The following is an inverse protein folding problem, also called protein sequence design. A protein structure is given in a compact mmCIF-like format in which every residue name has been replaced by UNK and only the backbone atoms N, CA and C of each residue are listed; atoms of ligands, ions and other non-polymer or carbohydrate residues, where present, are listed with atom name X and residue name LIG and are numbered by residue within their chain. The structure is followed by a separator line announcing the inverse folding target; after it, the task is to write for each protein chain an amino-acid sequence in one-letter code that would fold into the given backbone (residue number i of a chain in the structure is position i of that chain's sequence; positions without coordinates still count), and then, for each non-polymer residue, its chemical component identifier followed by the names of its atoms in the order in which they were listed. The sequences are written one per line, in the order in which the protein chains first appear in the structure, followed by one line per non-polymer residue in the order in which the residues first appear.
data_IF_514724533338
#
_entry.id   IF_514724533338
#
_cell.length_a   1.000
_cell.length_b   1.000
_cell.length_c   1.000
_cell.angle_alpha   90.00
_cell.angle_beta   90.00
_cell.angle_gamma   90.00
#
_symmetry.space_group_name_H-M   'P 1'
#
loop_
_entity.id
_entity.type
_entity.pdbx_description
1 polymer ?
#
# COMPACT_ATOMS: atom_id res chain seq x y z
N UNK A 1 -4.63 20.23 -6.38
CA UNK A 1 -4.89 18.97 -5.93
C UNK A 1 -3.89 18.00 -5.65
N UNK A 2 -3.37 17.77 -4.72
CA UNK A 2 -2.50 16.56 -4.08
C UNK A 2 -3.16 15.63 -5.05
N UNK A 3 -2.59 15.30 -6.10
CA UNK A 3 -3.02 14.17 -6.92
C UNK A 3 -2.91 12.53 -6.44
N UNK A 4 -2.91 12.29 -5.22
CA UNK A 4 -2.72 11.30 -4.65
C UNK A 4 -1.28 10.29 -5.14
N UNK A 5 -0.45 10.61 -5.95
CA UNK A 5 0.24 10.05 -6.44
C UNK A 5 1.17 9.06 -5.67
N UNK A 6 1.31 9.35 -4.53
CA UNK A 6 1.89 8.38 -3.35
C UNK A 6 0.79 7.61 -2.61
N UNK A 7 0.72 6.27 -3.11
CA UNK A 7 -0.06 5.54 -2.71
C UNK A 7 0.89 4.93 -1.34
N UNK A 8 -0.26 5.73 -0.29
CA UNK A 8 0.57 5.03 0.84
C UNK A 8 -0.68 4.17 1.57
N UNK A 9 -0.79 3.70 2.57
CA UNK A 9 -1.78 2.88 3.26
C UNK A 9 -3.27 3.42 3.62
N UNK A 10 -3.04 5.01 3.25
CA UNK A 10 -4.12 5.90 4.01
C UNK A 10 -5.25 5.89 1.97
N UNK A 11 -4.04 5.90 1.63
CA UNK A 11 -4.69 6.09 -0.21
C UNK A 11 -5.36 4.74 -0.74
N UNK A 12 -4.12 3.54 -0.26
CA UNK A 12 -4.92 2.35 -0.60
C UNK A 12 -6.30 1.86 0.11
N UNK A 13 -6.84 2.40 1.35
CA UNK A 13 -7.63 2.16 2.45
C UNK A 13 -8.76 2.83 1.85
N UNK A 14 -8.82 3.65 0.91
CA UNK A 14 -9.45 5.15 0.32
C UNK A 14 -10.02 3.99 -0.93
N UNK A 15 -9.12 3.64 -1.54
CA UNK A 15 -9.55 3.05 -3.03
C UNK A 15 -10.29 1.81 -2.29
N UNK A 16 -10.07 0.73 -1.29
CA UNK A 16 -10.78 -0.46 -0.95
C UNK A 16 -12.33 0.10 -0.99
N UNK A 17 -12.05 0.98 0.66
CA UNK A 17 -13.70 1.42 1.08
C UNK A 17 -14.66 1.95 -0.32
N UNK A 18 -14.45 2.45 -1.30
CA UNK A 18 -14.93 3.40 -2.37
C UNK A 18 -15.34 1.75 -2.86
N UNK A 19 -15.19 0.36 -2.88
CA UNK A 19 -15.04 -1.20 -3.78
C UNK A 19 -16.40 -1.76 -2.76
N UNK A 20 -16.18 -1.16 -1.83
CA UNK A 20 -17.19 -1.79 -0.32
C UNK A 20 -15.75 -3.33 -0.01
N UNK A 21 -15.15 -2.85 -0.17
CA UNK A 21 -13.55 -3.74 0.21
C UNK A 21 -13.46 -3.80 1.64
N UNK A 22 -13.17 -4.74 2.52
CA UNK A 22 -12.57 -5.00 3.73
C UNK A 22 -11.07 -4.08 3.71
N UNK A 23 -11.40 -2.88 4.41
CA UNK A 23 -9.97 -2.36 4.66
C UNK A 23 -8.49 -2.98 4.57
N UNK A 24 -7.00 -2.44 4.93
CA UNK A 24 -5.96 -2.80 5.46
C UNK A 24 -5.95 -2.71 6.58
N UNK A 25 -5.14 -3.80 7.65
CA UNK A 25 -4.92 -3.45 8.98
C UNK A 25 -4.13 -2.55 8.80
N UNK A 26 -3.88 -1.58 10.20
CA UNK A 26 -2.98 -0.69 9.98
C UNK A 26 -0.94 -1.93 10.43
N UNK A 27 -1.46 -2.59 11.21
CA UNK A 27 -0.51 -3.50 11.09
C UNK A 27 -0.80 -4.89 10.40
N UNK A 28 0.48 -4.73 10.05
CA UNK A 28 2.36 -4.57 10.05
C UNK A 28 2.19 -3.30 8.93
N UNK A 29 1.47 -2.77 7.92
CA UNK A 29 0.94 -2.35 6.98
C UNK A 29 1.49 -0.56 6.69
N UNK A 30 1.09 -0.45 7.84
CA UNK A 30 1.06 1.29 7.70
C UNK A 30 2.13 2.27 7.76
N UNK A 31 3.01 1.67 9.12
CA UNK A 31 4.50 1.97 9.59
C UNK A 31 5.02 1.58 8.09
N UNK A 32 5.42 0.42 7.57
CA UNK A 32 5.98 0.12 6.54
C UNK A 32 6.06 0.55 5.46
N UNK A 33 4.65 1.12 4.90
CA UNK A 33 4.03 1.72 3.80
C UNK A 33 4.96 3.36 4.01
N UNK A 34 4.92 4.03 4.74
CA UNK A 34 5.46 5.24 5.33
C UNK A 34 6.70 5.89 5.35
N UNK A 35 7.56 4.36 6.08
CA UNK A 35 8.88 4.01 5.62
C UNK A 35 9.42 4.22 4.25
N UNK A 36 8.82 3.04 3.82
CA UNK A 36 8.80 3.03 1.93
C UNK A 36 8.66 4.17 0.94
N UNK A 37 7.49 4.80 1.54
CA UNK A 37 7.65 5.92 0.70
C UNK A 37 8.55 7.62 1.02
N UNK A 38 8.33 7.52 2.57
CA UNK A 38 9.80 8.35 3.06
C UNK A 38 10.77 7.77 2.31
N UNK A 39 11.43 6.74 1.78
CA UNK A 39 12.89 6.19 1.12
C UNK A 39 13.01 6.35 -0.36
N UNK A 40 11.47 6.22 -0.85
CA UNK A 40 11.79 6.26 -2.55
C UNK A 40 11.44 7.88 -2.70
N UNK A 41 10.51 8.69 -1.89
CA UNK A 41 10.49 9.78 -2.05
C UNK A 41 12.00 10.78 -1.75
N UNK A 42 13.32 10.40 -1.30
CA UNK A 42 14.24 10.99 -0.91
C UNK A 42 15.01 10.22 -2.23
N UNK A 43 14.81 9.25 -2.33
CA UNK A 43 16.01 8.78 -3.70
C UNK A 43 15.53 9.49 -5.00
N UNK A 44 14.00 9.72 -5.50
CA UNK A 44 13.47 10.84 -6.29
C UNK A 44 13.45 12.09 -6.23
N UNK A 45 13.54 12.92 -5.28
CA UNK A 45 14.22 13.85 -5.22
C UNK A 45 15.54 14.11 -5.14
N UNK A 46 16.44 13.34 -5.60
CA UNK A 46 17.97 13.07 -5.75
C UNK A 46 19.02 12.83 -4.27
N UNK A 47 18.33 12.45 -3.18
CA UNK A 47 19.44 12.60 -1.72
C UNK A 47 19.96 11.11 -1.78
N UNK A 48 21.16 11.82 -2.04
CA UNK A 48 22.50 11.00 -2.22
C UNK A 48 23.10 10.52 -0.46
N UNK A 49 22.84 10.93 0.41
CA UNK A 49 22.87 10.94 1.70
C UNK A 49 22.13 9.12 1.78
N UNK A 50 21.37 8.63 1.19
CA UNK A 50 20.85 7.40 1.83
C UNK A 50 21.63 6.57 0.55
N UNK A 51 22.72 5.54 1.43
CA UNK A 51 22.92 4.58 0.18
C UNK A 51 22.10 3.71 -0.05
N UNK A 52 21.77 3.43 -0.81
CA UNK A 52 20.87 1.65 -1.54
C UNK A 52 21.59 0.62 -0.99
N UNK A 53 20.76 0.13 -0.54
CA UNK A 53 21.47 -1.27 -0.02
C UNK A 53 20.32 -2.35 -0.76
N UNK A 54 21.39 -3.47 -1.11
CA UNK A 54 20.62 -5.01 -1.05
C UNK A 54 19.77 -5.08 -0.16
N UNK A 55 19.83 -4.95 1.52
CA UNK A 55 18.73 -5.15 2.10
C UNK A 55 17.59 -4.11 1.82
N UNK A 56 17.78 -3.18 1.65
CA UNK A 56 16.61 -2.48 1.34
C UNK A 56 15.55 -2.58 0.22
N UNK A 57 16.34 -2.70 -0.52
CA UNK A 57 15.23 -3.70 -2.05
C UNK A 57 14.94 -4.95 -1.74
N UNK A 58 15.28 -5.93 -1.07
CA UNK A 58 14.94 -7.20 -0.17
C UNK A 58 13.55 -6.92 1.02
N UNK A 59 13.46 -5.72 1.69
CA UNK A 59 12.54 -5.29 2.45
C UNK A 59 11.80 -4.53 2.07
N UNK A 60 11.60 -3.83 1.09
CA UNK A 60 10.67 -3.12 0.23
C UNK A 60 10.22 -4.05 -1.37
N UNK A 61 11.04 -4.83 -1.46
CA UNK A 61 9.89 -5.99 -2.50
C UNK A 61 9.32 -7.21 -1.79
N UNK A 62 9.40 -7.22 -0.39
CA UNK A 62 8.71 -8.20 0.31
C UNK A 62 7.12 -7.52 0.93
N UNK A 63 7.53 -6.44 1.36
CA UNK A 63 6.39 -5.48 1.46
C UNK A 63 5.18 -5.25 0.09
N UNK A 64 5.63 -4.91 -0.92
CA UNK A 64 5.30 -4.93 -1.77
C UNK A 64 4.72 -6.39 -1.90
N UNK A 65 5.04 -7.52 -2.38
CA UNK A 65 4.60 -9.12 -2.63
C UNK A 65 3.53 -8.94 -0.83
N UNK A 66 3.80 -8.90 -0.13
CA UNK A 66 3.27 -8.60 1.33
C UNK A 66 1.77 -8.04 1.00
N UNK A 67 1.85 -6.44 0.58
CA UNK A 67 0.70 -6.09 0.29
C UNK A 67 0.19 -6.56 -0.93
N UNK A 68 0.29 -7.18 -2.23
CA UNK A 68 -0.66 -7.55 -3.48
C UNK A 68 -1.20 -9.19 -2.87
N UNK A 69 -0.86 -9.85 -2.14
CA UNK A 69 -1.23 -10.39 -1.76
C UNK A 69 -2.45 -10.72 -0.71
N UNK A 70 -2.17 -9.33 0.19
CA UNK A 70 -3.26 -9.29 0.76
C UNK A 70 -4.49 -8.13 0.55
N UNK A 71 -4.35 -7.51 -0.83
CA UNK A 71 -5.28 -6.68 -1.56
C UNK A 71 -5.91 -8.02 -2.09
N UNK A 72 -5.22 -9.40 -2.62
CA UNK A 72 -5.73 -10.22 -3.80
C UNK A 72 -6.97 -10.96 -2.75
N UNK A 73 -6.37 -11.09 -1.63
CA UNK A 73 -7.45 -11.65 -0.36
C UNK A 73 -8.76 -11.35 -0.07
N UNK A 74 -8.57 -9.65 -0.37
CA UNK A 74 -9.67 -8.27 0.10
C UNK A 74 -10.39 -8.43 -1.43
N UNK A 75 -10.01 -8.63 -2.44
CA UNK A 75 -10.63 -8.19 -3.77
C UNK A 75 -11.92 -9.71 -3.74
N UNK A 76 -10.76 -10.72 -3.52
CA UNK A 76 -11.65 -11.97 -3.79
C UNK A 76 -12.51 -12.17 -2.86
N UNK A 77 -12.57 -11.76 -1.50
CA UNK A 77 -13.59 -11.84 -0.36
C UNK A 77 -14.89 -10.75 -0.56
N UNK A 78 -14.11 -9.85 -1.12
CA UNK A 78 -15.58 -8.85 -1.69
C UNK A 78 -16.02 -9.52 -2.85
N UNK A 79 -15.29 -10.12 -3.99
CA UNK A 79 -15.98 -10.76 -4.87
C UNK A 79 -16.85 -11.92 -4.82
N UNK A 80 -16.87 -12.70 -4.04
CA UNK A 80 -17.19 -14.00 -3.31
C UNK A 80 -18.70 -13.44 -2.24
N UNK A 81 -18.50 -12.60 -1.75
CA UNK A 81 -19.40 -12.00 -0.46
C UNK A 81 -20.43 -10.71 -1.41
N UNK A 82 -19.85 -10.53 -2.73
CA UNK A 82 -20.86 -9.18 -3.80
C UNK A 82 -20.68 -8.51 -2.40
N UNK A 83 -20.07 -7.85 -2.23
CA UNK A 83 -19.80 -6.32 -1.26
C UNK A 83 -19.96 -4.90 -2.12
N UNK A 84 -19.57 -5.45 -3.60
CA UNK A 84 -19.95 -4.42 -4.60
C UNK A 84 -21.45 -4.10 -5.11
N UNK A 85 -22.73 -5.04 -4.03
CA UNK A 85 -24.10 -5.03 -4.34
C UNK A 85 -24.82 -4.15 -3.54
N UNK A 86 -23.60 -4.31 -2.36
CA UNK A 86 -24.24 -3.72 -1.17
C UNK A 86 -23.93 -2.14 -0.77
N UNK A 87 -24.06 -1.74 -1.54
CA UNK A 87 -24.08 0.16 -1.61
C UNK A 87 -24.22 0.29 -0.50
N UNK A 88 -23.60 1.50 -0.23
CA UNK A 88 -23.55 2.39 1.56
C UNK A 88 -25.22 2.88 1.12
#
# INVERSE_FOLDING_TARGET
MPTESNINHKVINKILDRFNLQILPEDPFKKQSDKFLSFRNRIAHGDFSIPIRQSHIDEYSRLVIELMDELFIRIDDGYQKRTYLKGI
#
